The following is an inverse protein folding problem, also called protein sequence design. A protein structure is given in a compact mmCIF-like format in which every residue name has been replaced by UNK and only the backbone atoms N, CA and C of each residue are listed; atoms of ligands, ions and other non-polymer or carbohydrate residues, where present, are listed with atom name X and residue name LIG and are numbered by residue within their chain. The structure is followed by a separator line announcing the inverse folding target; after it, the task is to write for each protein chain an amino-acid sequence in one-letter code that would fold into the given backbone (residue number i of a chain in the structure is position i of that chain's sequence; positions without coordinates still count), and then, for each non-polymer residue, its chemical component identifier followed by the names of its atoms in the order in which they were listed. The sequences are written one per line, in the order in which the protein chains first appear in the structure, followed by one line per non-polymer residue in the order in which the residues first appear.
data_IF_994207299594
#
_entry.id   IF_994207299594
#
_cell.length_a   1.000
_cell.length_b   1.000
_cell.length_c   1.000
_cell.angle_alpha   90.00
_cell.angle_beta   90.00
_cell.angle_gamma   90.00
#
_symmetry.space_group_name_H-M   'P 1'
#
loop_
_entity.id
_entity.type
_entity.pdbx_description
1 polymer ?
#
# COMPACT_ATOMS: atom_id res chain seq x y z
N UNK A 1 7.41 -8.90 44.69
CA UNK A 1 7.74 -9.63 43.16
C UNK A 1 6.58 -10.40 42.47
N UNK A 2 6.48 -9.66 41.62
CA UNK A 2 5.65 -10.52 40.61
C UNK A 2 5.84 -9.28 38.86
N UNK A 3 6.50 -9.47 38.26
CA UNK A 3 6.51 -8.67 37.25
C UNK A 3 5.14 -9.22 36.12
N UNK A 4 4.67 -8.10 35.96
CA UNK A 4 3.16 -8.48 35.30
C UNK A 4 4.33 -8.89 34.07
N UNK A 5 4.21 -9.92 33.01
CA UNK A 5 4.83 -9.96 31.63
C UNK A 5 3.79 -9.23 30.81
N UNK A 6 4.70 -7.65 30.53
CA UNK A 6 3.97 -7.07 29.58
C UNK A 6 3.33 -7.82 27.87
N UNK A 7 2.33 -7.21 27.99
CA UNK A 7 1.41 -8.55 26.49
C UNK A 7 2.55 -7.81 25.24
N UNK A 8 3.36 -8.99 24.59
CA UNK A 8 3.53 -8.73 23.29
C UNK A 8 3.93 -7.17 22.83
N UNK A 9 5.17 -6.60 22.86
CA UNK A 9 5.41 -5.60 23.15
C UNK A 9 5.96 -4.99 21.38
N UNK A 10 6.04 -5.81 20.39
CA UNK A 10 6.26 -5.56 19.22
C UNK A 10 5.36 -5.96 18.46
N UNK A 11 4.44 -4.91 17.57
CA UNK A 11 3.28 -4.89 16.78
C UNK A 11 3.67 -5.62 15.32
N UNK A 12 2.76 -5.90 14.63
CA UNK A 12 2.93 -6.00 13.24
C UNK A 12 3.47 -5.17 12.91
N UNK A 13 4.37 -4.85 11.68
CA UNK A 13 4.77 -3.99 10.99
C UNK A 13 4.48 -4.09 8.97
N UNK A 14 4.44 -3.26 8.69
CA UNK A 14 4.58 -3.34 7.23
C UNK A 14 5.13 -2.41 6.43
N UNK A 15 5.87 -2.84 5.09
CA UNK A 15 6.26 -1.78 3.95
C UNK A 15 5.51 -2.33 3.10
N UNK A 16 5.76 -0.89 1.94
CA UNK A 16 5.36 -1.35 0.48
C UNK A 16 5.98 -1.17 -0.45
N UNK A 17 6.67 -2.17 -1.57
CA UNK A 17 7.11 -1.88 -2.58
C UNK A 17 6.44 -1.75 -4.07
N UNK A 18 6.96 -0.33 -4.74
CA UNK A 18 6.13 -0.63 -6.00
C UNK A 18 6.83 -1.46 -7.06
N UNK A 19 6.73 -2.40 -7.33
CA UNK A 19 7.44 -2.89 -8.29
C UNK A 19 6.95 -2.68 -9.74
N UNK A 20 6.25 -2.45 -10.30
CA UNK A 20 5.73 -2.03 -11.60
C UNK A 20 4.44 -0.85 -11.64
N UNK A 21 3.89 -0.18 -12.55
CA UNK A 21 2.65 0.08 -13.00
C UNK A 21 2.39 0.18 -14.27
N UNK A 22 1.46 0.16 -15.16
CA UNK A 22 1.18 0.68 -16.04
C UNK A 22 -0.40 1.37 -16.31
N UNK A 23 -0.88 1.90 -17.38
CA UNK A 23 -2.39 2.27 -17.24
C UNK A 23 -2.22 4.16 -16.94
N UNK A 24 -1.09 4.74 -16.38
CA UNK A 24 -1.11 5.88 -16.28
C UNK A 24 -1.08 7.02 -17.30
N UNK A 25 -2.31 6.91 -18.14
CA UNK A 25 -2.32 7.98 -19.28
C UNK A 25 -3.22 8.78 -18.87
N UNK A 26 -3.45 9.98 -19.64
CA UNK A 26 -5.05 10.49 -19.87
C UNK A 26 -5.90 9.67 -20.31
N UNK A 27 -7.06 9.59 -19.47
CA UNK A 27 -8.36 9.32 -20.08
C UNK A 27 -9.07 9.46 -21.19
N UNK A 28 -8.70 10.14 -21.47
CA UNK A 28 -9.25 10.51 -23.21
C UNK A 28 -8.35 10.06 -24.25
N UNK A 29 -7.02 9.85 -23.92
CA UNK A 29 -5.94 9.47 -24.94
C UNK A 29 -6.48 7.86 -25.43
N UNK A 30 -6.34 7.91 -26.74
CA UNK A 30 -6.35 6.75 -27.55
C UNK A 30 -5.81 5.40 -26.83
N UNK A 31 -6.02 4.38 -26.52
CA UNK A 31 -5.85 3.60 -26.20
C UNK A 31 -5.34 3.33 -24.67
N UNK A 32 -6.00 4.29 -23.95
CA UNK A 32 -5.83 4.48 -22.51
C UNK A 32 -6.12 3.05 -22.05
N UNK A 33 -5.23 2.52 -21.07
CA UNK A 33 -5.78 1.37 -20.46
C UNK A 33 -5.84 1.78 -18.95
N UNK A 34 -7.01 0.61 -18.24
CA UNK A 34 -6.65 0.72 -16.44
C UNK A 34 -5.38 0.72 -15.79
N UNK A 35 -5.45 1.68 -14.86
CA UNK A 35 -4.32 1.86 -14.34
C UNK A 35 -4.10 0.38 -13.30
N UNK A 36 -2.76 0.15 -13.11
CA UNK A 36 -2.34 -1.33 -12.60
C UNK A 36 -1.35 -0.82 -11.61
N UNK A 37 -1.07 -1.70 -10.65
CA UNK A 37 -0.04 -1.72 -9.76
C UNK A 37 0.40 -2.75 -9.40
N UNK A 38 1.70 -3.00 -9.58
CA UNK A 38 2.25 -4.31 -9.00
C UNK A 38 2.68 -4.01 -7.44
N UNK A 39 2.61 -4.42 -6.21
CA UNK A 39 3.05 -4.42 -5.42
C UNK A 39 3.78 -5.57 -4.84
N UNK A 40 4.44 -5.19 -3.85
CA UNK A 40 5.10 -6.34 -2.84
C UNK A 40 4.67 -5.62 -1.30
N UNK A 41 4.28 -6.32 -0.73
CA UNK A 41 3.83 -5.87 0.85
C UNK A 41 4.93 -6.90 1.84
N UNK A 42 5.91 -5.91 2.51
CA UNK A 42 6.75 -6.82 3.70
C UNK A 42 6.17 -7.03 4.80
N UNK A 43 5.71 -7.80 5.27
CA UNK A 43 5.20 -7.66 6.41
C UNK A 43 5.87 -8.56 7.43
N UNK A 44 6.14 -8.05 9.00
CA UNK A 44 6.88 -8.39 9.64
C UNK A 44 5.62 -8.79 11.21
N UNK A 45 5.68 -9.73 11.64
CA UNK A 45 4.90 -10.38 12.50
C UNK A 45 5.50 -10.34 13.74
N UNK A 46 5.55 -9.12 14.23
CA UNK A 46 6.47 -8.99 15.51
C UNK A 46 6.07 -9.37 16.81
N UNK A 47 4.88 -10.65 16.99
CA UNK A 47 4.36 -11.19 17.71
C UNK A 47 5.00 -12.19 18.32
N UNK A 48 4.97 -12.59 19.74
CA UNK A 48 4.50 -14.08 19.97
C UNK A 48 3.98 -14.73 20.05
N UNK A 49 3.03 -15.15 18.82
CA UNK A 49 1.81 -15.54 18.22
C UNK A 49 1.47 -15.92 16.96
N UNK A 50 1.08 -17.11 16.62
CA UNK A 50 0.10 -17.00 14.94
C UNK A 50 -0.29 -15.65 14.97
N UNK A 51 0.17 -15.02 13.75
CA UNK A 51 -1.15 -14.41 13.09
C UNK A 51 -2.10 -15.06 11.29
N UNK A 52 -3.44 -15.20 11.64
CA UNK A 52 -3.95 -15.68 10.64
C UNK A 52 -5.31 -14.32 10.01
N UNK A 53 -4.89 -14.53 8.77
CA UNK A 53 -6.12 -12.92 8.08
C UNK A 53 -6.86 -13.87 7.08
N UNK A 54 -7.61 -13.74 6.53
CA UNK A 54 -8.29 -14.17 5.56
C UNK A 54 -7.97 -13.23 4.25
N UNK A 55 -7.51 -12.05 4.33
CA UNK A 55 -6.82 -11.07 3.04
C UNK A 55 -7.31 -9.71 3.66
N UNK A 56 -7.41 -8.68 2.83
CA UNK A 56 -7.63 -7.28 3.28
C UNK A 56 -7.91 -6.56 2.18
N UNK A 57 -8.49 -5.24 2.15
CA UNK A 57 -8.85 -4.43 1.12
C UNK A 57 -7.41 -3.85 0.28
N UNK A 58 -6.78 -3.24 -0.59
CA UNK A 58 -5.75 -2.53 -0.63
C UNK A 58 -6.60 -1.31 -1.57
N UNK A 59 -6.02 -0.28 -1.50
CA UNK A 59 -6.70 1.05 -1.69
C UNK A 59 -5.14 1.71 -2.78
N UNK A 60 -4.96 2.16 -4.00
CA UNK A 60 -4.23 3.04 -4.26
C UNK A 60 -4.41 4.71 -4.86
N UNK A 61 -3.99 5.22 -4.58
CA UNK A 61 -4.78 6.66 -4.46
C UNK A 61 -3.66 7.31 -4.93
N UNK A 62 -3.88 8.63 -5.74
CA UNK A 62 -2.64 9.97 -5.92
C UNK A 62 -3.73 10.90 -5.45
N UNK A 63 -2.80 11.63 -4.68
CA UNK A 63 -3.77 13.27 -4.71
C UNK A 63 -4.95 12.90 -4.06
N UNK A 64 -5.19 12.09 -3.10
CA UNK A 64 -6.72 11.60 -2.35
C UNK A 64 -7.67 11.22 -3.89
N UNK A 65 -7.20 11.12 -4.78
CA UNK A 65 -7.72 10.35 -6.32
C UNK A 65 -7.23 8.73 -5.67
N UNK A 66 -8.60 7.75 -6.14
CA UNK A 66 -8.38 6.92 -6.40
C UNK A 66 -7.68 6.19 -7.35
N UNK A 67 -7.14 5.46 -7.58
CA UNK A 67 -6.66 4.92 -8.63
C UNK A 67 -6.86 3.75 -9.48
N UNK A 68 -7.05 2.65 -8.32
CA UNK A 68 -7.00 0.96 -8.27
C UNK A 68 -7.25 0.87 -7.02
N UNK A 69 -7.61 -0.86 -7.36
CA UNK A 69 -8.10 -1.15 -5.73
C UNK A 69 -7.90 -2.79 -6.28
N UNK A 70 -7.37 -3.46 -4.97
CA UNK A 70 -7.31 -5.08 -4.76
C UNK A 70 -6.96 -5.71 -3.87
N UNK A 71 -6.63 -6.83 -3.29
CA UNK A 71 -6.89 -7.93 -2.23
C UNK A 71 -5.36 -8.14 -2.10
N UNK A 72 -5.39 -7.97 -0.80
CA UNK A 72 -3.99 -8.83 -0.22
C UNK A 72 -4.81 -10.46 0.04
N UNK A 73 -3.60 -11.43 0.02
CA UNK A 73 -3.86 -12.70 -0.16
C UNK A 73 -4.03 -13.58 1.32
N UNK A 74 -4.72 -14.34 1.73
CA UNK A 74 -4.77 -14.67 2.63
C UNK A 74 -3.98 -15.24 3.21
N UNK A 75 -3.26 -15.14 4.49
CA UNK A 75 -2.16 -15.81 4.68
C UNK A 75 -2.35 -16.53 6.39
N UNK A 76 -1.19 -17.02 6.96
CA UNK A 76 -1.00 -17.29 8.31
C UNK A 76 0.52 -17.34 8.09
N UNK A 77 0.98 -16.75 9.35
CA UNK A 77 2.73 -16.34 9.66
C UNK A 77 2.72 -16.77 11.16
N UNK A 78 4.19 -17.03 11.22
CA UNK A 78 4.42 -17.79 12.85
C UNK A 78 4.87 -16.67 13.44
N UNK A 79 5.19 -17.14 14.79
CA UNK A 79 5.58 -15.99 15.68
C UNK A 79 7.13 -15.43 14.83
N UNK A 80 6.95 -14.09 15.35
CA UNK A 80 8.36 -13.48 14.32
C UNK A 80 8.90 -13.98 13.06
N UNK A 81 7.69 -14.25 12.48
CA UNK A 81 7.81 -14.52 11.05
C UNK A 81 7.97 -13.15 10.43
N UNK A 82 8.74 -12.89 8.97
CA UNK A 82 8.69 -11.70 8.14
C UNK A 82 8.20 -12.41 7.01
N UNK A 83 7.68 -11.87 5.82
CA UNK A 83 6.66 -12.49 4.53
C UNK A 83 7.07 -11.25 3.69
N UNK A 84 7.31 -11.57 2.21
CA UNK A 84 6.78 -10.20 1.18
C UNK A 84 5.88 -11.14 0.54
N UNK A 85 4.64 -10.70 0.22
CA UNK A 85 3.64 -10.80 -0.76
C UNK A 85 3.21 -10.10 -1.68
N UNK A 86 3.09 -10.33 -3.04
CA UNK A 86 2.59 -9.83 -4.29
C UNK A 86 1.30 -9.76 -4.27
N UNK A 87 0.61 -8.44 -4.03
CA UNK A 87 -0.31 -7.77 -4.28
C UNK A 87 -0.52 -6.92 -5.51
N UNK A 88 -1.89 -7.27 -6.62
CA UNK A 88 -2.13 -6.30 -7.50
C UNK A 88 -2.95 -5.93 -7.24
N UNK A 89 -2.86 -3.78 -7.77
CA UNK A 89 -4.22 -3.69 -7.67
C UNK A 89 -4.45 -3.02 -8.86
N UNK A 90 -5.74 -2.74 -9.45
CA UNK A 90 -6.48 -2.69 -10.91
C UNK A 90 -7.44 -1.79 -10.73
N UNK A 91 -8.01 -0.90 -11.57
CA UNK A 91 -9.20 -0.74 -11.71
C UNK A 91 -10.08 -1.16 -12.72
N UNK A 92 -11.44 -0.62 -12.71
CA UNK A 92 -12.67 -0.93 -14.09
C UNK A 92 -12.65 0.16 -14.98
N UNK A 93 -11.72 1.05 -14.52
CA UNK A 93 -11.63 2.24 -15.70
C UNK A 93 -10.63 2.52 -16.50
N UNK A 94 -10.58 3.61 -17.15
CA UNK A 94 -9.34 3.64 -18.04
C UNK A 94 -8.81 4.98 -17.67
N UNK A 95 -7.26 4.74 -17.78
CA UNK A 95 -6.31 6.24 -17.71
C UNK A 95 -6.65 7.14 -16.01
N UNK A 96 -6.30 7.78 -16.12
CA UNK A 96 -6.17 8.70 -15.08
C UNK A 96 -6.68 10.22 -15.53
N UNK A 97 -8.01 11.12 -14.90
CA UNK A 97 -8.45 12.20 -14.93
C UNK A 97 -7.27 12.93 -15.70
N UNK A 98 -7.81 14.06 -16.63
CA UNK A 98 -6.97 15.15 -17.30
C UNK A 98 -6.30 16.02 -16.25
N UNK A 99 -6.60 16.50 -15.34
CA UNK A 99 -6.53 17.46 -14.45
C UNK A 99 -5.47 16.45 -13.04
N UNK A 100 -5.94 15.20 -12.90
CA UNK A 100 -4.63 14.31 -11.67
C UNK A 100 -3.65 14.24 -13.01
N UNK A 101 -3.77 13.89 -14.09
CA UNK A 101 -2.47 13.33 -14.50
C UNK A 101 -1.47 14.62 -15.38
N UNK A 102 -2.07 15.82 -15.28
CA UNK A 102 -1.26 16.90 -15.62
C UNK A 102 -0.89 17.22 -13.48
N UNK A 103 -1.44 17.34 -12.96
CA UNK A 103 -0.66 17.20 -11.61
C UNK A 103 0.50 16.64 -11.23
N UNK A 104 -0.01 15.15 -12.11
CA UNK A 104 1.19 13.76 -11.63
C UNK A 104 2.29 14.31 -12.68
N UNK A 105 2.13 14.71 -13.73
CA UNK A 105 3.19 14.96 -14.44
C UNK A 105 4.05 15.86 -14.35
N UNK A 106 3.71 16.97 -13.41
CA UNK A 106 4.41 18.14 -13.19
C UNK A 106 4.89 17.45 -11.81
N UNK A 107 4.15 16.90 -10.78
CA UNK A 107 5.09 16.27 -9.51
C UNK A 107 6.05 15.34 -9.93
N UNK A 108 5.96 14.76 -11.13
CA UNK A 108 6.68 13.61 -11.13
C UNK A 108 8.68 14.26 -11.79
N UNK A 109 8.10 15.78 -12.38
CA UNK A 109 9.21 16.03 -12.68
C UNK A 109 10.25 16.79 -12.15
N UNK A 110 9.66 16.86 -10.66
CA UNK A 110 10.21 17.36 -9.44
C UNK A 110 10.73 16.01 -8.60
N UNK A 111 10.22 15.05 -9.48
CA UNK A 111 10.38 13.66 -8.18
C UNK A 111 9.66 13.74 -6.78
N UNK A 112 8.57 14.72 -6.68
CA UNK A 112 7.70 14.94 -6.03
C UNK A 112 6.17 14.05 -5.67
N UNK A 113 6.20 13.04 -7.08
CA UNK A 113 5.42 12.42 -7.05
C UNK A 113 4.87 11.35 -6.27
N UNK A 114 4.49 11.33 -5.33
CA UNK A 114 4.00 10.07 -4.19
C UNK A 114 2.20 8.90 -4.83
N UNK A 115 2.09 7.65 -4.71
CA UNK A 115 1.27 6.78 -4.36
C UNK A 115 0.94 7.23 -2.74
N UNK A 116 -0.39 7.28 -2.57
CA UNK A 116 -0.67 6.61 -1.71
C UNK A 116 -1.57 4.92 -1.66
N UNK A 117 -1.02 4.19 -0.43
CA UNK A 117 -1.37 2.64 -0.60
C UNK A 117 -1.62 2.53 1.29
N UNK A 118 -3.10 2.40 0.99
CA UNK A 118 -3.98 2.13 2.26
C UNK A 118 -4.15 0.48 2.17
N UNK A 119 -4.05 0.01 3.33
CA UNK A 119 -4.20 -1.70 3.29
C UNK A 119 -4.61 -2.25 4.64
N UNK A 120 -5.71 -3.02 4.68
CA UNK A 120 -6.08 -3.54 5.76
C UNK A 120 -5.03 -4.83 6.14
N UNK A 121 -4.16 -4.93 7.03
CA UNK A 121 -3.46 -6.16 7.48
C UNK A 121 -3.73 -6.66 9.09
N UNK A 122 -3.83 -7.60 9.28
CA UNK A 122 -4.78 -8.23 10.49
C UNK A 122 -5.79 -7.32 11.15
N UNK A 123 -5.56 -7.05 12.17
CA UNK A 123 -6.45 -6.25 12.91
C UNK A 123 -6.26 -4.96 12.82
N UNK A 124 -5.39 -4.23 11.95
CA UNK A 124 -4.65 -3.08 11.86
C UNK A 124 -5.13 -2.19 10.03
N UNK A 125 -4.97 -0.85 10.18
CA UNK A 125 -5.21 -0.44 9.15
C UNK A 125 -3.71 0.14 8.48
N UNK A 126 -2.83 -0.06 7.40
CA UNK A 126 -1.62 0.64 7.58
C UNK A 126 -1.71 1.56 6.24
N UNK A 127 -1.35 3.08 6.22
CA UNK A 127 -1.11 3.51 4.89
C UNK A 127 0.79 3.57 4.71
N UNK A 128 1.15 3.80 3.62
CA UNK A 128 2.68 3.98 3.23
C UNK A 128 2.50 4.93 1.92
N UNK A 129 3.13 6.06 2.15
CA UNK A 129 3.56 6.84 1.08
C UNK A 129 4.72 6.62 0.35
N UNK A 130 4.78 6.13 -1.28
CA UNK A 130 5.32 5.09 -2.03
C UNK A 130 5.97 6.28 -3.42
N UNK A 131 6.78 6.66 -3.07
CA UNK A 131 7.64 7.25 -4.51
C UNK A 131 7.53 6.51 -5.95
N UNK A 132 6.43 7.34 -6.80
CA UNK A 132 6.44 6.45 -8.53
C UNK A 132 7.19 6.76 -9.10
N UNK A 133 8.45 6.97 -9.02
CA UNK A 133 9.78 7.51 -9.78
C UNK A 133 11.42 7.08 -9.20
N UNK A 134 10.99 6.58 -7.42
CA UNK A 134 11.76 7.23 -6.81
C UNK A 134 13.06 6.03 -7.65
N UNK A 135 14.34 6.04 -7.23
CA UNK A 135 15.15 4.68 -6.71
C UNK A 135 14.96 4.19 -5.96
N UNK A 136 14.09 4.37 -4.83
CA UNK A 136 13.94 3.34 -3.43
C UNK A 136 12.09 3.40 -4.10
N UNK A 137 11.41 2.51 -4.55
CA UNK A 137 10.03 2.33 -4.30
C UNK A 137 9.29 1.64 -2.92
N UNK A 138 10.68 1.93 -2.10
CA UNK A 138 9.86 1.04 -1.13
C UNK A 138 9.15 2.45 0.21
N UNK A 139 8.55 1.99 1.03
CA UNK A 139 7.96 2.87 1.82
C UNK A 139 8.04 2.27 3.09
N UNK A 140 7.73 2.46 4.59
CA UNK A 140 7.63 2.23 5.69
C UNK A 140 5.82 2.66 6.09
N UNK A 141 5.71 1.59 6.26
CA UNK A 141 4.03 2.21 5.95
C UNK A 141 3.53 2.22 7.99
N UNK A 142 2.62 3.03 8.15
CA UNK A 142 2.24 3.70 8.99
C UNK A 142 0.85 3.48 9.75
N UNK A 143 0.46 3.11 10.91
CA UNK A 143 -1.15 3.43 11.17
C UNK A 143 -1.56 4.56 11.22
N UNK A 144 -2.75 5.00 10.67
CA UNK A 144 -3.37 6.73 10.68
C UNK A 144 -3.85 6.93 11.44
N UNK A 145 -3.67 7.63 12.86
CA UNK A 145 -4.09 8.35 13.90
C UNK A 145 -5.43 8.61 13.76
N UNK A 146 -6.70 7.82 14.25
CA UNK A 146 -7.43 8.23 14.37
C UNK A 146 -7.71 9.38 14.90
N UNK A 147 -8.16 10.57 13.95
CA UNK A 147 -8.13 11.77 14.15
C UNK A 147 -9.94 11.68 15.41
N UNK A 148 -9.52 11.45 16.57
CA UNK A 148 -11.09 11.74 17.42
C UNK A 148 -11.22 12.68 17.15
N UNK A 149 -12.74 12.88 16.30
CA UNK A 149 -13.91 13.78 15.60
C UNK A 149 -14.85 13.91 17.22
#
# INVERSE_FOLDING_TARGET
MESVAYPDNKPTTCSAELVGFTGLQPATDPGATSPSFDLILHIDNGHDFYIRHDGGDVAVSYAGVPLARGRTPSFEMAYKEARAQPVKATSAGVGVPEDLFRLMTEERKWGVAQLRIELGLAWDTFTCDVDLDGQNRVSECYRPTLEQN
#
